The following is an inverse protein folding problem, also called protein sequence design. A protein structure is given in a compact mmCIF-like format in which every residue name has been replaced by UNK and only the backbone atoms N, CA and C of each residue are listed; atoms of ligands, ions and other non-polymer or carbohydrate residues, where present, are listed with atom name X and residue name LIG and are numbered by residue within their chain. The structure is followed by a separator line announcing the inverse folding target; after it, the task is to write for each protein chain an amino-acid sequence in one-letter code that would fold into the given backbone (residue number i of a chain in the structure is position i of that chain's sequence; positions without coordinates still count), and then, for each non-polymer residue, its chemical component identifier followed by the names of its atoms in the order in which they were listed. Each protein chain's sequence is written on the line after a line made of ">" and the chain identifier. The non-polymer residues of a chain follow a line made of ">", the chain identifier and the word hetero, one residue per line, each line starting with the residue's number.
data_IF_867780551765
#
_entry.id   IF_867780551765
#
_cell.length_a   1.000
_cell.length_b   1.000
_cell.length_c   1.000
_cell.angle_alpha   90.00
_cell.angle_beta   90.00
_cell.angle_gamma   90.00
#
_symmetry.space_group_name_H-M   'P 1'
#
loop_
_entity.id
_entity.type
_entity.pdbx_description
1 polymer ?
#
# COMPACT_ATOMS: atom_id res chain seq x y z
N UNK A 1 40.00 -36.31 -48.56
CA UNK A 1 39.13 -36.66 -50.56
C UNK A 1 38.55 -35.21 -50.64
N UNK A 2 38.68 -34.74 -51.04
CA UNK A 2 38.22 -33.08 -52.34
C UNK A 2 36.98 -33.37 -51.58
N UNK A 3 36.15 -32.23 -51.57
CA UNK A 3 35.43 -30.92 -52.26
C UNK A 3 34.97 -29.62 -51.62
N UNK A 4 35.43 -28.46 -51.53
CA UNK A 4 35.38 -27.54 -52.78
C UNK A 4 33.38 -27.20 -53.10
N UNK A 5 33.21 -25.98 -52.88
CA UNK A 5 33.41 -24.64 -52.15
C UNK A 5 32.07 -23.60 -52.23
N UNK A 6 31.87 -22.60 -51.25
CA UNK A 6 31.10 -21.68 -51.42
C UNK A 6 31.41 -20.23 -50.93
N UNK A 7 31.61 -19.98 -52.26
CA UNK A 7 31.23 -18.55 -52.61
C UNK A 7 30.32 -17.59 -51.92
N UNK A 8 30.44 -16.52 -51.26
CA UNK A 8 29.51 -15.38 -51.01
C UNK A 8 29.92 -14.08 -50.59
N UNK A 9 29.13 -13.46 -51.73
CA UNK A 9 29.79 -11.74 -52.58
C UNK A 9 29.81 -10.56 -51.20
N UNK A 10 30.76 -10.00 -51.39
CA UNK A 10 30.96 -8.73 -50.75
C UNK A 10 29.98 -7.61 -51.78
N UNK A 11 28.82 -7.14 -50.93
CA UNK A 11 29.06 -5.85 -51.69
C UNK A 11 28.95 -4.42 -50.56
N UNK A 12 29.41 -3.99 -50.54
CA UNK A 12 29.72 -2.09 -49.65
C UNK A 12 28.72 -1.58 -50.63
N UNK A 13 28.05 -0.69 -48.97
CA UNK A 13 27.31 0.49 -49.55
C UNK A 13 27.59 1.28 -49.35
N UNK A 14 27.85 2.58 -49.72
CA UNK A 14 28.26 3.83 -49.97
C UNK A 14 26.66 4.86 -49.59
N UNK A 15 26.87 5.45 -48.91
CA UNK A 15 25.78 6.62 -48.56
C UNK A 15 26.65 8.26 -48.28
N UNK A 16 26.18 8.21 -49.75
CA UNK A 16 26.67 10.13 -49.75
C UNK A 16 26.22 10.99 -48.88
N UNK A 17 26.87 12.00 -48.34
CA UNK A 17 26.20 13.05 -47.80
C UNK A 17 26.00 14.35 -48.56
N UNK A 18 25.01 15.16 -48.55
CA UNK A 18 24.30 16.15 -48.94
C UNK A 18 23.50 16.83 -47.89
N UNK A 19 24.15 18.24 -47.50
CA UNK A 19 23.46 19.36 -47.06
C UNK A 19 23.02 20.08 -47.45
N UNK A 20 22.16 21.33 -47.34
CA UNK A 20 22.51 22.49 -48.22
C UNK A 20 20.84 23.09 -46.93
N UNK A 21 21.66 24.68 -46.50
CA UNK A 21 20.85 25.32 -45.53
C UNK A 21 20.16 26.51 -46.01
N UNK A 22 19.60 27.18 -45.16
CA UNK A 22 19.02 28.84 -45.14
C UNK A 22 18.41 29.54 -46.71
N UNK A 23 17.28 30.53 -46.52
CA UNK A 23 17.03 31.35 -45.35
C UNK A 23 16.16 31.69 -44.62
N UNK A 24 16.04 32.53 -44.07
CA UNK A 24 14.78 33.41 -42.96
C UNK A 24 14.05 34.28 -43.57
N UNK A 25 12.63 34.45 -43.64
CA UNK A 25 12.20 35.69 -43.70
C UNK A 25 11.29 36.33 -42.67
N UNK A 26 11.57 37.87 -42.33
CA UNK A 26 10.95 38.82 -40.88
C UNK A 26 9.94 39.07 -41.66
N UNK A 27 9.02 39.85 -40.80
CA UNK A 27 8.67 41.19 -40.74
C UNK A 27 7.19 41.50 -41.34
N UNK A 28 6.10 41.66 -40.31
CA UNK A 28 5.85 43.30 -39.89
C UNK A 28 4.64 42.91 -39.19
N UNK A 29 4.55 44.45 -38.76
CA UNK A 29 4.37 44.81 -37.20
C UNK A 29 3.12 45.40 -37.43
N UNK A 30 2.04 45.55 -36.23
CA UNK A 30 1.01 46.29 -35.37
C UNK A 30 -0.20 46.72 -35.74
N UNK A 31 -0.84 47.74 -35.03
CA UNK A 31 -1.76 47.81 -33.54
C UNK A 31 -2.78 48.21 -33.87
N UNK A 32 -3.24 48.21 -32.44
CA UNK A 32 -4.86 49.01 -31.90
C UNK A 32 -6.16 47.81 -31.53
N UNK A 33 -6.71 48.34 -30.28
CA UNK A 33 -7.09 49.42 -29.44
C UNK A 33 -8.39 48.91 -28.73
N UNK A 34 -7.91 48.22 -27.07
CA UNK A 34 -8.10 49.84 -26.48
C UNK A 34 -9.70 49.82 -25.88
N UNK A 35 -9.90 50.02 -24.39
CA UNK A 35 -11.18 50.24 -24.00
C UNK A 35 -12.16 49.62 -23.80
N UNK A 36 -13.02 49.74 -22.00
CA UNK A 36 -12.88 49.98 -21.10
C UNK A 36 -13.71 49.66 -20.35
N UNK A 37 -14.12 49.25 -19.09
CA UNK A 37 -14.79 49.71 -17.76
C UNK A 37 -16.45 50.26 -18.30
N UNK A 38 -17.05 49.58 -17.62
CA UNK A 38 -18.34 50.71 -16.84
C UNK A 38 -19.49 49.66 -16.00
N UNK A 39 -19.03 49.85 -14.93
CA UNK A 39 -20.22 49.58 -13.61
C UNK A 39 -21.05 50.37 -13.85
N UNK A 40 -22.60 50.46 -13.87
CA UNK A 40 -23.79 51.32 -13.12
C UNK A 40 -25.04 50.01 -12.75
N UNK A 41 -25.06 50.12 -11.10
CA UNK A 41 -26.27 50.41 -11.09
C UNK A 41 -27.86 49.68 -10.11
N UNK A 42 -28.05 49.08 -9.57
CA UNK A 42 -28.85 49.49 -8.84
C UNK A 42 -29.95 49.17 -8.78
N UNK A 43 -30.99 49.03 -8.84
CA UNK A 43 -32.61 48.68 -8.66
C UNK A 43 -33.16 47.76 -7.92
N UNK A 44 -33.47 47.78 -6.38
CA UNK A 44 -34.41 46.64 -6.30
C UNK A 44 -36.12 47.33 -5.04
N UNK A 45 -36.59 46.65 -4.48
CA UNK A 45 -36.94 45.39 -4.38
C UNK A 45 -38.31 45.18 -4.93
N UNK A 46 -39.25 44.34 -4.34
CA UNK A 46 -39.65 44.05 -3.63
C UNK A 46 -39.60 42.24 -2.88
N UNK A 47 -39.97 41.92 -1.46
CA UNK A 47 -40.29 40.37 -1.11
C UNK A 47 -41.51 40.10 -1.42
N UNK A 48 -41.55 38.55 -1.99
CA UNK A 48 -42.56 37.95 -1.39
C UNK A 48 -42.36 36.09 -1.73
N UNK A 49 -42.53 35.57 -0.28
CA UNK A 49 -42.19 33.97 -0.50
C UNK A 49 -43.69 33.61 -1.14
N UNK A 50 -44.03 31.97 -1.19
CA UNK A 50 -43.04 30.63 -0.46
C UNK A 50 -42.93 29.76 -1.64
N UNK A 51 -42.14 28.84 -0.70
CA UNK A 51 -42.68 27.13 -0.63
C UNK A 51 -41.76 26.33 -1.58
N UNK A 52 -41.13 25.42 -0.96
CA UNK A 52 -41.12 24.02 -1.78
C UNK A 52 -39.86 23.67 -2.36
N UNK A 53 -39.54 22.53 -2.24
CA UNK A 53 -38.62 21.08 -2.38
C UNK A 53 -37.77 20.87 -3.28
N UNK A 54 -36.55 20.56 -2.13
CA UNK A 54 -35.60 19.65 -2.61
C UNK A 54 -33.81 19.92 -3.94
N UNK A 55 -33.75 19.14 -3.53
CA UNK A 55 -32.76 18.88 -2.44
C UNK A 55 -31.44 19.08 -2.94
N UNK A 56 -30.21 19.81 -1.80
CA UNK A 56 -28.64 19.90 -1.44
C UNK A 56 -27.81 18.94 -2.01
N UNK A 57 -27.45 19.43 -3.10
CA UNK A 57 -26.03 17.72 -3.72
C UNK A 57 -25.20 18.41 -2.51
N UNK A 58 -25.20 17.50 -1.64
CA UNK A 58 -23.91 17.46 -0.60
C UNK A 58 -22.60 17.22 -1.27
N UNK A 59 -21.77 17.85 -1.86
CA UNK A 59 -20.14 17.92 -2.55
C UNK A 59 -20.02 17.39 -1.46
N UNK A 60 -19.31 16.29 -1.39
CA UNK A 60 -18.68 15.16 -0.47
C UNK A 60 -17.64 15.38 -0.78
N UNK A 61 -16.99 16.64 0.58
CA UNK A 61 -15.92 16.68 0.58
C UNK A 61 -15.27 15.73 1.57
N UNK A 62 -14.74 14.85 0.62
CA UNK A 62 -13.76 13.96 0.81
C UNK A 62 -12.61 14.49 1.65
N UNK A 63 -13.00 14.94 2.75
CA UNK A 63 -11.53 15.03 4.06
C UNK A 63 -10.19 14.47 3.35
N UNK A 64 -9.86 15.01 2.46
CA UNK A 64 -8.39 14.18 2.38
C UNK A 64 -7.32 14.63 3.35
N UNK A 65 -7.32 13.70 4.32
CA UNK A 65 -6.48 13.97 5.21
C UNK A 65 -5.00 14.17 4.63
N UNK A 66 -4.04 14.99 4.31
CA UNK A 66 -2.72 15.11 3.93
C UNK A 66 -1.95 15.36 5.23
N UNK A 67 -1.93 13.56 5.46
CA UNK A 67 -1.02 13.22 6.50
C UNK A 67 0.21 14.13 6.02
N UNK A 68 0.54 15.38 6.70
CA UNK A 68 1.68 16.22 6.72
C UNK A 68 3.22 15.09 7.37
N UNK A 69 3.75 14.41 6.80
CA UNK A 69 5.43 14.32 6.86
C UNK A 69 6.02 12.81 7.45
N UNK A 70 5.21 12.35 7.89
CA UNK A 70 5.35 10.98 8.64
C UNK A 70 6.20 9.94 7.47
N UNK A 71 6.89 9.28 7.73
CA UNK A 71 7.58 8.13 6.85
C UNK A 71 6.60 7.00 7.25
N UNK A 72 6.33 6.07 6.25
CA UNK A 72 5.47 4.75 6.83
C UNK A 72 6.30 3.69 8.10
N UNK A 73 5.67 3.51 8.66
CA UNK A 73 6.53 2.17 9.73
C UNK A 73 6.74 1.04 8.80
N UNK A 74 8.02 1.05 7.80
CA UNK A 74 8.01 -0.03 6.62
C UNK A 74 8.35 -1.16 7.66
N UNK A 75 7.88 -2.57 7.86
CA UNK A 75 8.39 -3.65 8.00
C UNK A 75 8.77 -4.68 6.85
N UNK A 76 9.46 -5.49 7.32
CA UNK A 76 10.44 -6.80 6.29
C UNK A 76 9.32 -7.15 5.30
N UNK A 77 9.49 -7.52 4.48
CA UNK A 77 8.16 -7.86 3.41
C UNK A 77 8.28 -9.47 3.38
N UNK A 78 7.67 -10.26 4.49
CA UNK A 78 7.74 -11.34 4.70
C UNK A 78 6.71 -11.31 5.53
N UNK A 79 5.91 -12.45 5.70
CA UNK A 79 5.18 -13.10 7.05
C UNK A 79 6.09 -13.04 8.26
N UNK A 80 4.98 -12.84 8.97
CA UNK A 80 5.52 -12.68 10.51
C UNK A 80 6.37 -13.89 11.12
N UNK A 81 7.45 -13.60 11.78
CA UNK A 81 8.42 -14.95 12.48
C UNK A 81 9.30 -15.08 11.09
N UNK A 82 9.37 -15.57 10.16
CA UNK A 82 10.72 -15.46 9.08
C UNK A 82 11.15 -14.95 9.10
N UNK A 83 12.50 -15.32 9.10
CA UNK A 83 13.90 -14.98 9.30
C UNK A 83 14.92 -15.33 7.52
N UNK A 84 15.14 -14.13 7.27
CA UNK A 84 15.38 -13.46 6.05
C UNK A 84 17.03 -13.13 6.11
N UNK A 85 18.04 -13.65 5.20
CA UNK A 85 19.68 -13.13 5.10
C UNK A 85 19.41 -12.00 3.98
N UNK A 86 19.11 -10.83 4.57
CA UNK A 86 19.51 -9.45 3.85
C UNK A 86 20.80 -9.07 3.51
N UNK A 87 21.02 -8.89 2.54
CA UNK A 87 22.48 -9.10 1.75
C UNK A 87 22.48 -7.73 0.95
N UNK A 88 23.30 -6.62 1.38
CA UNK A 88 24.28 -5.17 0.83
C UNK A 88 25.35 -5.50 0.00
N UNK A 89 25.64 -5.18 -0.84
CA UNK A 89 27.01 -5.08 -1.16
C UNK A 89 27.48 -3.64 -2.22
N UNK A 90 28.92 -3.73 -2.27
CA UNK A 90 29.04 -2.06 -2.67
C UNK A 90 28.70 -1.91 -4.28
N UNK A 91 28.54 -3.08 -4.98
CA UNK A 91 27.91 -3.12 -6.48
C UNK A 91 26.78 -3.98 -6.60
N UNK A 92 26.07 -3.45 -5.38
CA UNK A 92 24.85 -3.75 -5.95
C UNK A 92 23.73 -2.30 -6.61
N UNK A 93 22.81 -2.96 -7.18
CA UNK A 93 22.17 -2.13 -8.61
C UNK A 93 20.61 -2.02 -8.15
N UNK A 94 20.18 -0.80 -7.74
CA UNK A 94 21.17 0.11 -7.13
C UNK A 94 21.96 0.25 -5.83
N UNK A 95 22.68 1.15 -5.13
CA UNK A 95 23.63 0.58 -4.26
C UNK A 95 22.94 0.51 -2.84
N UNK A 96 22.15 1.33 -2.63
CA UNK A 96 20.81 1.33 -1.55
C UNK A 96 19.70 0.00 -1.48
N UNK A 97 20.09 -1.07 -2.40
CA UNK A 97 19.26 -2.41 -2.31
C UNK A 97 19.49 -3.11 -1.25
N UNK A 98 18.49 -4.24 -0.97
CA UNK A 98 19.01 -5.02 -0.15
C UNK A 98 17.86 -6.78 -1.04
N UNK A 99 19.16 -7.51 -0.71
CA UNK A 99 18.66 -8.75 -1.84
C UNK A 99 18.19 -9.71 -0.13
N UNK A 100 17.03 -10.55 -0.21
CA UNK A 100 16.66 -11.35 0.91
C UNK A 100 16.63 -12.72 0.22
N UNK A 101 17.40 -13.65 0.67
CA UNK A 101 17.15 -15.20 0.46
C UNK A 101 16.83 -15.82 1.84
N UNK A 102 16.48 -17.29 1.94
CA UNK A 102 16.77 -18.60 2.65
C UNK A 102 16.73 -19.92 1.73
N UNK A 103 17.27 -20.47 2.61
CA UNK A 103 16.79 -22.42 1.92
C UNK A 103 15.49 -22.71 1.90
N UNK A 104 15.14 -22.76 0.02
CA UNK A 104 13.85 -23.39 -0.36
C UNK A 104 13.15 -22.10 -0.59
N UNK A 105 13.29 -21.43 -0.53
CA UNK A 105 12.56 -19.90 -0.65
C UNK A 105 11.49 -19.65 -2.03
N UNK A 106 12.62 -19.85 -3.11
CA UNK A 106 11.14 -20.17 -4.26
C UNK A 106 10.09 -20.46 -3.78
N UNK A 107 9.09 -19.54 -4.45
CA UNK A 107 7.66 -19.74 -4.22
C UNK A 107 7.18 -19.04 -2.13
N UNK A 108 7.87 -18.92 -1.90
CA UNK A 108 7.40 -17.75 -0.61
C UNK A 108 6.65 -17.08 -0.51
N UNK A 109 5.80 -16.70 0.55
CA UNK A 109 5.26 -15.00 -0.10
C UNK A 109 5.73 -14.02 0.45
N UNK A 110 5.69 -13.36 -0.45
CA UNK A 110 6.06 -11.77 -0.22
C UNK A 110 4.75 -10.79 0.16
N UNK A 111 4.89 -9.94 1.05
CA UNK A 111 4.16 -8.92 1.47
C UNK A 111 4.60 -7.85 1.52
N UNK A 112 3.38 -6.73 1.75
CA UNK A 112 3.56 -5.03 1.35
C UNK A 112 3.94 -5.22 3.23
N UNK A 113 5.36 -4.00 2.64
CA UNK A 113 6.70 -3.41 3.90
C UNK A 113 5.67 -2.34 4.73
N UNK A 114 4.47 -1.80 4.01
CA UNK A 114 3.84 -0.80 4.15
C UNK A 114 2.81 -0.58 3.34
N UNK A 115 1.35 0.10 3.92
CA UNK A 115 -0.17 0.40 3.03
C UNK A 115 0.45 0.82 2.29
N UNK A 116 -0.25 1.25 1.29
CA UNK A 116 -0.31 2.00 0.19
C UNK A 116 -1.04 1.54 -1.04
N UNK A 117 -0.61 2.24 -2.26
CA UNK A 117 -1.30 2.18 -3.87
C UNK A 117 -0.19 1.35 -4.41
N UNK A 118 -0.67 0.17 -5.35
CA UNK A 118 0.35 -0.69 -6.42
C UNK A 118 0.35 0.68 -7.67
N UNK A 119 1.49 0.95 -7.86
CA UNK A 119 1.76 1.93 -9.16
C UNK A 119 2.45 1.01 -10.36
N UNK A 120 3.13 0.06 -9.96
CA UNK A 120 3.51 -1.04 -11.30
C UNK A 120 3.18 -2.13 -10.55
N UNK A 121 2.97 -3.38 -11.76
CA UNK A 121 3.00 -4.31 -11.74
C UNK A 121 3.15 -5.14 -12.95
N UNK A 122 4.64 -5.61 -13.31
CA UNK A 122 4.60 -5.93 -14.47
C UNK A 122 5.86 -6.94 -14.80
N UNK A 123 5.98 -7.18 -15.86
CA UNK A 123 6.84 -8.39 -16.27
C UNK A 123 7.88 -8.51 -17.51
N UNK A 124 9.60 -7.87 -16.71
CA UNK A 124 10.17 -7.43 -17.99
C UNK A 124 11.44 -8.81 -18.32
N UNK A 125 10.81 -9.89 -18.07
CA UNK A 125 11.59 -11.06 -18.94
C UNK A 125 12.55 -11.48 -18.19
N UNK A 126 13.47 -12.07 -18.89
CA UNK A 126 15.02 -12.31 -18.50
C UNK A 126 15.77 -11.29 -18.14
N UNK A 127 15.20 -10.15 -18.07
CA UNK A 127 16.24 -8.56 -18.05
C UNK A 127 16.14 -7.94 -16.63
N UNK A 128 17.20 -6.92 -16.09
CA UNK A 128 16.49 -5.91 -14.88
C UNK A 128 15.82 -6.85 -13.99
N UNK A 129 14.59 -6.28 -13.61
CA UNK A 129 13.67 -6.85 -12.37
C UNK A 129 12.94 -7.78 -12.33
N UNK A 130 13.02 -8.32 -13.71
CA UNK A 130 12.19 -9.16 -13.95
C UNK A 130 10.20 -9.60 -13.97
N UNK A 131 9.92 -10.32 -13.23
CA UNK A 131 8.38 -9.67 -12.63
C UNK A 131 8.33 -8.69 -11.03
N UNK A 132 7.94 -7.65 -11.46
CA UNK A 132 7.92 -6.74 -10.06
C UNK A 132 7.08 -5.95 -9.45
N UNK A 133 6.62 -5.10 -8.47
CA UNK A 133 5.73 -4.68 -7.98
C UNK A 133 6.31 -3.25 -7.24
N UNK A 134 5.65 -2.32 -7.74
CA UNK A 134 5.93 -1.28 -7.21
C UNK A 134 4.91 -0.48 -6.57
N UNK A 135 4.83 -0.07 -4.90
CA UNK A 135 3.51 0.08 -3.93
C UNK A 135 4.25 1.58 -3.85
N UNK A 136 3.14 2.42 -3.86
CA UNK A 136 3.44 4.04 -3.29
C UNK A 136 3.08 4.55 -2.24
N UNK A 137 3.12 5.12 -0.89
CA UNK A 137 2.98 4.57 0.26
C UNK A 137 2.44 6.99 1.08
N UNK A 138 2.70 7.31 -0.16
CA UNK A 138 2.40 8.91 -0.01
C UNK A 138 3.75 9.41 0.32
N UNK A 139 3.52 10.63 0.04
CA UNK A 139 5.29 11.14 0.75
C UNK A 139 6.59 11.48 0.43
N UNK A 140 6.12 10.97 -1.19
CA UNK A 140 7.21 10.45 -2.17
C UNK A 140 8.06 9.01 -1.82
N UNK A 141 7.56 8.49 -0.82
CA UNK A 141 7.61 6.99 -0.88
C UNK A 141 7.73 6.14 -1.53
N UNK A 142 8.06 4.81 -1.82
CA UNK A 142 8.05 3.64 -3.31
C UNK A 142 8.29 2.66 -2.38
N UNK A 143 7.89 1.14 -2.52
CA UNK A 143 9.16 0.47 -2.20
C UNK A 143 9.17 -0.22 -3.47
N UNK A 144 10.04 -1.27 -4.25
CA UNK A 144 10.16 -2.48 -4.99
C UNK A 144 9.95 -3.08 -4.54
N UNK A 145 9.60 -4.88 -4.93
CA UNK A 145 9.55 -6.10 -4.87
C UNK A 145 9.91 -6.85 -6.53
N UNK A 146 11.19 -7.14 -6.28
CA UNK A 146 11.82 -7.54 -8.04
C UNK A 146 11.74 -9.26 -7.65
N UNK A 147 12.16 -9.80 -9.23
CA UNK A 147 12.58 -11.42 -8.75
C UNK A 147 11.74 -11.92 -8.94
N UNK A 148 10.13 -11.53 -8.90
CA UNK A 148 9.13 -12.21 -8.24
C UNK A 148 8.70 -13.57 -9.37
N UNK A 149 8.28 -14.49 -8.68
CA UNK A 149 7.67 -15.79 -9.13
C UNK A 149 6.27 -14.79 -10.10
N UNK A 150 5.20 -14.55 -8.97
CA UNK A 150 4.28 -14.82 -8.99
C UNK A 150 3.62 -13.24 -8.69
N UNK A 151 3.03 -12.21 -9.44
CA UNK A 151 2.61 -10.85 -8.93
C UNK A 151 0.54 -11.38 -8.28
N UNK A 152 0.20 -11.23 -7.47
CA UNK A 152 -1.10 -11.14 -6.60
C UNK A 152 -1.94 -9.81 -6.54
N UNK A 153 -1.62 -8.80 -7.16
CA UNK A 153 -1.89 -7.45 -6.94
C UNK A 153 -1.84 -7.09 -8.15
N UNK A 154 -2.97 -5.95 -9.15
CA UNK A 154 -2.61 -5.24 -9.81
C UNK A 154 -2.83 -3.98 -9.67
N UNK A 155 -1.72 -3.40 -10.72
CA UNK A 155 -2.03 -1.33 -10.75
C UNK A 155 -3.38 -0.95 -10.43
N UNK A 156 -3.10 0.70 -9.56
CA UNK A 156 -4.48 1.02 -9.04
C UNK A 156 -5.03 0.37 -7.58
N UNK A 157 -4.37 -0.76 -7.29
CA UNK A 157 -5.10 -1.93 -6.34
C UNK A 157 -4.83 -1.18 -4.70
N UNK A 158 -5.14 -0.92 -3.78
CA UNK A 158 -4.99 -0.06 -2.69
C UNK A 158 -4.58 -1.69 -1.61
N UNK A 159 -3.30 -1.39 -0.94
CA UNK A 159 -2.78 -2.63 -0.31
C UNK A 159 -2.72 -2.49 1.01
N UNK A 160 -2.70 -3.38 2.27
CA UNK A 160 -2.66 -3.08 3.46
C UNK A 160 -1.32 -3.63 3.90
N UNK A 161 -0.37 -3.22 4.42
CA UNK A 161 0.80 -3.51 5.23
C UNK A 161 0.95 -5.02 5.50
N UNK A 162 1.24 -6.03 5.26
CA UNK A 162 1.30 -7.55 5.46
C UNK A 162 0.48 -8.19 4.74
N UNK A 163 0.13 -7.66 3.56
CA UNK A 163 -0.98 -8.40 2.25
C UNK A 163 -0.45 -8.77 1.48
N UNK A 164 -0.27 -10.33 1.17
CA UNK A 164 0.16 -10.84 0.12
C UNK A 164 -0.21 -10.02 -1.17
N UNK A 165 1.61 -9.68 -1.74
CA UNK A 165 1.17 -9.06 -2.93
C UNK A 165 2.23 -9.72 -4.45
N UNK A 166 2.58 -11.16 -3.77
CA UNK A 166 3.48 -12.07 -4.57
C UNK A 166 4.34 -13.00 -3.86
N UNK A 167 5.19 -13.71 -4.71
CA UNK A 167 6.01 -14.86 -4.22
C UNK A 167 7.44 -14.59 -4.59
N UNK A 168 7.92 -15.27 -3.68
CA UNK A 168 10.25 -15.20 -4.27
C UNK A 168 10.08 -15.50 -5.28
N UNK A 169 10.94 -15.42 -6.36
CA UNK A 169 11.22 -15.94 -7.44
C UNK A 169 12.79 -16.42 -7.74
N UNK A 170 12.71 -15.99 -9.41
CA UNK A 170 14.27 -16.19 -10.21
C UNK A 170 14.12 -15.56 -11.23
N UNK A 171 13.04 -14.41 -11.29
CA UNK A 171 12.91 -13.73 -12.85
C UNK A 171 13.53 -13.16 -12.90
N UNK A 172 13.95 -12.17 -14.06
CA UNK A 172 14.78 -11.28 -14.55
C UNK A 172 16.67 -11.27 -14.42
N UNK A 173 17.47 -10.47 -14.00
CA UNK A 173 18.40 -10.47 -14.28
C UNK A 173 19.37 -11.20 -12.90
N UNK A 174 18.34 -12.34 -12.36
CA UNK A 174 18.82 -12.97 -11.26
C UNK A 174 19.68 -14.22 -11.47
N UNK A 175 20.68 -14.55 -10.71
CA UNK A 175 21.65 -15.51 -10.73
C UNK A 175 20.80 -16.61 -9.49
N UNK A 176 20.03 -16.48 -8.85
CA UNK A 176 19.03 -17.56 -8.05
C UNK A 176 17.97 -17.10 -7.35
N UNK A 177 17.50 -17.96 -6.49
CA UNK A 177 15.92 -17.18 -5.91
C UNK A 177 16.46 -16.59 -5.04
N UNK A 178 15.51 -15.43 -4.87
CA UNK A 178 15.58 -14.34 -3.59
C UNK A 178 14.79 -13.05 -3.89
N UNK A 179 14.72 -12.34 -3.01
CA UNK A 179 13.60 -11.09 -3.26
C UNK A 179 14.65 -9.75 -3.28
N UNK A 180 15.09 -8.91 -4.31
CA UNK A 180 15.15 -7.53 -4.36
C UNK A 180 14.06 -6.87 -3.94
N UNK A 181 14.58 -6.13 -2.88
CA UNK A 181 14.02 -5.23 -2.39
C UNK A 181 14.66 -3.54 -2.17
N UNK A 182 13.84 -2.67 -2.56
CA UNK A 182 14.33 -1.51 -2.60
C UNK A 182 13.28 -0.45 -2.04
N UNK A 183 13.71 0.47 -1.25
CA UNK A 183 13.22 1.75 -0.49
C UNK A 183 13.44 2.73 -1.34
N UNK A 184 12.28 3.90 -1.88
CA UNK A 184 12.78 4.79 -2.65
C UNK A 184 11.76 6.28 -1.97
N UNK A 185 12.59 7.47 -2.13
CA UNK A 185 11.91 8.63 -1.41
C UNK A 185 12.61 9.36 -3.07
N UNK A 186 11.46 10.25 -3.07
CA UNK A 186 11.12 10.90 -4.22
C UNK A 186 11.99 9.98 -6.09
N UNK A 187 12.23 9.28 -6.30
CA UNK A 187 12.75 8.35 -6.76
C UNK A 187 13.75 7.47 -6.85
N UNK A 188 14.36 7.79 -5.65
CA UNK A 188 16.02 7.54 -5.35
C UNK A 188 16.41 6.31 -4.40
N UNK A 189 16.82 5.57 -4.58
CA UNK A 189 16.62 4.43 -3.54
C UNK A 189 17.59 5.09 -2.74
N UNK A 190 17.11 4.17 -1.82
CA UNK A 190 18.00 4.90 -0.33
C UNK A 190 17.52 3.54 0.88
N UNK A 191 18.71 3.76 1.78
CA UNK A 191 18.79 2.57 2.81
C UNK A 191 17.62 2.25 3.32
N UNK A 192 17.13 0.97 2.87
CA UNK A 192 15.65 -0.19 3.32
C UNK A 192 15.86 0.58 5.35
N UNK A 193 14.91 1.36 5.65
CA UNK A 193 14.35 0.82 7.68
C UNK A 193 13.37 0.34 7.65
N UNK A 194 13.45 -0.91 8.41
CA UNK A 194 12.39 -1.60 8.78
C UNK A 194 12.37 -1.57 10.52
N UNK A 195 11.19 -1.57 10.36
CA UNK A 195 11.11 -1.17 12.40
C UNK A 195 11.50 0.01 12.85
N UNK A 196 11.78 1.17 12.09
CA UNK A 196 12.58 2.43 12.58
C UNK A 196 14.16 1.96 12.68
N UNK A 197 14.64 0.66 12.36
CA UNK A 197 16.27 0.75 12.02
C UNK A 197 16.34 0.83 10.71
N UNK A 198 17.44 1.05 10.38
CA UNK A 198 17.97 1.17 8.96
C UNK A 198 18.72 -0.20 8.82
N UNK A 199 18.97 -0.68 8.00
CA UNK A 199 19.53 -1.93 6.88
C UNK A 199 20.83 -1.65 7.69
N UNK A 200 21.26 -3.25 8.10
CA UNK A 200 23.05 -3.22 7.89
C UNK A 200 23.39 -3.08 6.16
N UNK A 201 24.20 -2.14 6.17
CA UNK A 201 24.93 -1.94 4.69
C UNK A 201 26.39 -2.38 4.60
N UNK A 202 26.40 -3.16 3.41
CA UNK A 202 27.67 -3.76 3.79
C UNK A 202 28.52 -5.13 4.03
N UNK A 203 27.40 -6.04 4.03
CA UNK A 203 27.40 -7.61 4.59
C UNK A 203 26.01 -8.14 4.11
N UNK A 204 26.36 -9.09 5.46
CA UNK A 204 24.94 -10.09 5.49
C UNK A 204 24.53 -10.03 6.82
N UNK A 205 22.82 -9.62 6.52
CA UNK A 205 22.69 -9.50 8.93
C UNK A 205 21.44 -10.89 8.09
N UNK A 206 21.02 -11.54 9.39
CA UNK A 206 19.33 -12.19 9.07
C UNK A 206 18.37 -11.03 10.01
N UNK A 207 17.19 -11.08 9.26
CA UNK A 207 16.17 -10.15 9.52
C UNK A 207 14.76 -10.59 9.86
N UNK A 208 14.17 -10.81 10.99
CA UNK A 208 13.07 -10.99 11.47
C UNK A 208 11.96 -10.65 11.41
N UNK A 209 11.42 -11.24 10.66
CA UNK A 209 9.98 -9.86 10.24
C UNK A 209 8.82 -10.15 11.52
N UNK A 210 8.60 -8.77 11.43
CA UNK A 210 7.35 -8.51 12.86
C UNK A 210 6.02 -7.95 11.47
N UNK A 211 5.89 -8.59 10.55
CA UNK A 211 5.28 -7.38 9.78
C UNK A 211 4.07 -8.49 10.33
N UNK A 212 3.02 -7.44 10.76
CA UNK A 212 1.44 -7.96 11.16
C UNK A 212 1.62 -9.01 11.92
N UNK A 213 3.14 -9.40 13.11
CA UNK A 213 3.16 -10.95 13.81
C UNK A 213 2.04 -10.55 15.00
N UNK A 214 1.06 -9.66 15.01
CA UNK A 214 0.16 -9.99 16.41
C UNK A 214 1.11 -9.93 17.87
N UNK A 215 0.76 -8.55 18.36
CA UNK A 215 1.26 -8.47 20.13
C UNK A 215 2.84 -8.01 20.09
N UNK A 216 3.36 -6.95 20.43
CA UNK A 216 4.36 -6.48 21.82
C UNK A 216 5.64 -6.37 21.37
N UNK A 217 6.21 -5.05 20.86
CA UNK A 217 5.88 -4.06 22.01
C UNK A 217 7.47 -2.99 21.73
N UNK A 218 6.50 -1.88 22.17
CA UNK A 218 7.44 -0.53 22.36
C UNK A 218 6.91 0.70 21.50
N UNK A 219 5.78 1.08 22.54
CA UNK A 219 5.99 2.84 22.96
C UNK A 219 4.64 3.28 21.45
N UNK A 220 4.31 4.22 21.77
CA UNK A 220 3.28 5.25 21.34
C UNK A 220 1.80 4.63 20.83
N UNK A 221 0.79 4.89 21.14
CA UNK A 221 -0.99 5.22 20.78
C UNK A 221 -1.12 5.03 19.57
N UNK A 222 -2.50 4.52 18.70
CA UNK A 222 -2.97 5.10 17.85
C UNK A 222 -3.54 4.17 17.07
N UNK A 223 -4.51 3.60 16.77
CA UNK A 223 -5.02 3.08 15.07
C UNK A 223 -5.18 1.15 15.03
N UNK A 224 -4.18 0.36 15.69
CA UNK A 224 -4.27 -0.80 14.74
C UNK A 224 -4.95 -1.87 14.80
N UNK A 225 -6.74 -1.67 15.12
CA UNK A 225 -8.03 -2.50 14.91
C UNK A 225 -8.88 -1.76 13.67
N UNK A 226 -9.38 -3.08 13.35
CA UNK A 226 -10.08 -2.94 12.44
C UNK A 226 -11.49 -1.89 13.35
N UNK A 227 -12.04 -0.63 12.53
CA UNK A 227 -13.38 0.10 13.15
C UNK A 227 -14.11 -0.99 13.53
N UNK A 228 -14.95 -0.64 14.75
CA UNK A 228 -16.10 -1.34 14.83
C UNK A 228 -17.06 -0.36 15.39
N UNK A 229 -18.48 0.02 15.43
CA UNK A 229 -19.58 0.51 15.76
C UNK A 229 -20.26 -0.07 16.60
N UNK A 230 -20.43 -0.15 18.42
CA UNK A 230 -21.20 -0.58 19.02
C UNK A 230 -22.99 -0.12 18.92
N UNK A 231 -23.66 -1.18 19.04
CA UNK A 231 -25.04 -0.83 18.68
C UNK A 231 -25.94 -1.97 19.79
N UNK A 232 -26.28 -1.32 20.59
CA UNK A 232 -26.80 -2.19 21.62
C UNK A 232 -28.71 -1.68 22.11
N UNK A 233 -28.83 -0.67 21.81
CA UNK A 233 -30.31 -0.07 21.72
C UNK A 233 -30.56 0.51 23.30
N UNK A 234 -29.18 0.95 23.71
CA UNK A 234 -29.03 1.97 25.07
C UNK A 234 -28.61 1.94 25.57
N UNK A 235 -28.20 0.23 26.03
CA UNK A 235 -27.81 -0.76 27.27
C UNK A 235 -26.21 -0.43 26.72
N UNK A 236 -25.11 -0.32 28.22
CA UNK A 236 -23.64 -1.03 27.99
C UNK A 236 -23.61 -2.06 27.32
N UNK A 237 -22.66 -2.16 26.43
CA UNK A 237 -22.08 -3.51 25.95
C UNK A 237 -21.27 -4.30 26.61
N UNK A 238 -20.92 -5.38 27.55
CA UNK A 238 -20.23 -5.48 28.24
C UNK A 238 -19.03 -6.05 27.55
N UNK A 239 -18.31 -6.15 28.31
CA UNK A 239 -16.32 -6.21 27.61
C UNK A 239 -16.15 -7.38 28.42
N UNK A 240 -16.00 -8.73 28.17
CA UNK A 240 -15.85 -9.77 28.36
C UNK A 240 -14.42 -10.27 28.85
N UNK A 241 -13.96 -11.33 29.91
CA UNK A 241 -12.30 -11.75 29.51
C UNK A 241 -11.65 -12.34 28.57
N UNK A 242 -13.20 -13.64 28.37
CA UNK A 242 -12.78 -14.36 26.81
C UNK A 242 -14.21 -14.08 26.28
N UNK A 243 -14.77 -15.04 25.31
CA UNK A 243 -15.44 -15.41 24.03
C UNK A 243 -16.76 -16.06 24.43
N UNK A 244 -17.29 -15.40 25.64
CA UNK A 244 -18.46 -15.91 26.39
C UNK A 244 -19.43 -14.86 27.28
N UNK A 245 -20.04 -14.79 27.80
CA UNK A 245 -20.92 -14.33 28.51
C UNK A 245 -20.22 -14.79 30.17
N UNK A 246 -20.17 -16.37 30.32
CA UNK A 246 -19.82 -16.88 31.23
C UNK A 246 -18.41 -16.58 31.93
N UNK A 247 -17.60 -15.63 30.88
CA UNK A 247 -16.32 -15.04 31.78
C UNK A 247 -16.81 -13.88 32.17
N UNK A 248 -15.72 -13.35 33.13
CA UNK A 248 -15.98 -12.05 34.00
C UNK A 248 -16.01 -10.89 33.56
N UNK A 249 -16.53 -10.23 33.63
CA UNK A 249 -17.03 -9.13 33.13
C UNK A 249 -15.74 -7.99 33.63
N UNK A 250 -15.00 -7.30 32.97
CA UNK A 250 -13.49 -6.47 32.65
C UNK A 250 -14.15 -5.26 32.02
N UNK A 251 -15.05 -4.96 31.91
CA UNK A 251 -15.29 -3.54 31.19
C UNK A 251 -16.78 -3.46 30.64
N UNK A 252 -17.12 -2.40 30.07
CA UNK A 252 -18.05 -1.87 29.86
C UNK A 252 -18.22 -0.57 28.34
N UNK A 253 -18.94 -1.14 27.19
CA UNK A 253 -18.42 0.29 26.01
C UNK A 253 -20.01 0.86 25.92
N UNK A 254 -19.73 1.67 26.02
CA UNK A 254 -21.33 2.69 25.69
C UNK A 254 -21.85 2.18 24.57
N UNK A 255 -23.76 2.33 24.43
CA UNK A 255 -24.08 2.52 23.21
C UNK A 255 -23.50 3.44 21.94
N UNK A 256 -23.48 3.36 20.69
CA UNK A 256 -22.91 4.11 19.54
C UNK A 256 -21.52 4.27 19.81
N UNK A 257 -20.74 3.58 21.11
CA UNK A 257 -19.46 4.24 20.53
C UNK A 257 -18.28 3.55 19.99
N UNK A 258 -16.90 3.88 19.37
CA UNK A 258 -16.17 3.35 18.41
C UNK A 258 -15.60 2.51 19.29
N UNK A 259 -15.39 1.36 18.48
CA UNK A 259 -14.27 0.28 19.09
C UNK A 259 -13.25 0.07 17.67
N UNK A 260 -12.19 -0.45 18.27
CA UNK A 260 -11.06 -0.92 17.99
C UNK A 260 -10.78 -2.32 17.85
N UNK A 261 -11.22 -3.26 16.55
CA UNK A 261 -11.08 -5.12 16.93
C UNK A 261 -10.05 -5.03 16.78
N UNK A 262 -9.09 -5.67 17.33
CA UNK A 262 -7.64 -6.10 17.33
C UNK A 262 -7.44 -7.60 16.68
N UNK A 263 -8.18 -8.46 17.38
CA UNK A 263 -8.14 -10.07 16.95
C UNK A 263 -10.04 -10.25 17.06
N UNK A 264 -10.11 -11.60 16.77
CA UNK A 264 -11.10 -12.41 16.54
C UNK A 264 -11.02 -13.41 17.25
N UNK A 265 -12.19 -14.07 18.19
CA UNK A 265 -11.99 -15.69 18.64
C UNK A 265 -13.44 -16.27 18.27
N UNK A 266 -13.25 -17.04 18.11
CA UNK A 266 -14.48 -18.20 18.03
C UNK A 266 -15.54 -18.47 19.68
N UNK A 267 -16.43 -18.13 19.94
CA UNK A 267 -16.56 -18.25 21.34
C UNK A 267 -17.96 -19.22 21.48
N UNK A 268 -19.15 -18.67 22.46
CA UNK A 268 -20.19 -19.01 22.72
C UNK A 268 -21.02 -18.13 21.29
N UNK A 269 -22.17 -19.02 21.10
CA UNK A 269 -22.97 -17.94 20.20
C UNK A 269 -24.10 -16.90 20.64
N UNK A 270 -23.90 -16.03 19.89
CA UNK A 270 -25.26 -14.91 20.44
C UNK A 270 -25.96 -14.62 19.66
N UNK A 271 -27.06 -13.88 19.80
CA UNK A 271 -28.16 -13.31 18.89
C UNK A 271 -28.18 -11.70 19.60
N UNK A 272 -27.41 -11.03 18.68
CA UNK A 272 -27.88 -9.06 19.09
C UNK A 272 -28.18 -8.19 17.88
N UNK A 273 -27.84 -6.77 18.19
CA UNK A 273 -28.87 -5.96 16.97
C UNK A 273 -27.86 -6.17 15.34
N UNK A 274 -26.71 -6.76 15.10
CA UNK A 274 -26.16 -7.29 14.04
C UNK A 274 -26.48 -8.93 13.52
N UNK A 275 -27.44 -9.73 14.20
CA UNK A 275 -27.82 -10.86 13.85
C UNK A 275 -27.18 -11.69 14.80
N UNK A 276 -26.86 -13.11 14.41
CA UNK A 276 -26.64 -14.43 14.97
C UNK A 276 -24.93 -14.79 14.65
N UNK A 277 -24.25 -14.61 15.62
CA UNK A 277 -22.69 -14.71 15.52
C UNK A 277 -22.14 -15.60 16.64
N UNK A 278 -20.92 -16.25 16.36
CA UNK A 278 -20.08 -16.83 17.51
C UNK A 278 -18.80 -16.21 17.57
N UNK A 279 -18.53 -15.52 16.85
CA UNK A 279 -17.38 -14.16 16.51
C UNK A 279 -17.27 -13.07 17.60
N UNK A 280 -16.18 -13.64 18.48
CA UNK A 280 -15.88 -12.25 19.59
C UNK A 280 -14.84 -11.49 19.37
N UNK A 281 -14.49 -9.88 19.75
CA UNK A 281 -13.89 -8.98 18.95
C UNK A 281 -13.25 -8.82 20.31
N UNK A 282 -12.07 -9.13 20.10
CA UNK A 282 -11.12 -8.28 21.39
C UNK A 282 -10.51 -6.75 20.44
N UNK A 283 -11.12 -5.84 21.74
CA UNK A 283 -10.92 -4.53 21.77
C UNK A 283 -9.94 -3.95 22.11
N UNK A 284 -9.06 -4.82 23.06
CA UNK A 284 -7.94 -4.12 24.10
C UNK A 284 -7.48 -4.65 25.34
N UNK A 285 -9.04 -4.20 26.23
CA UNK A 285 -9.16 -4.16 27.34
C UNK A 285 -10.42 -6.19 27.56
N UNK A 286 -10.58 -6.47 26.22
CA UNK A 286 -11.21 -7.45 26.65
C UNK A 286 -12.33 -7.82 25.36
N UNK A 287 -12.94 -9.01 25.53
CA UNK A 287 -14.05 -9.26 24.02
C UNK A 287 -15.47 -8.88 24.39
N UNK A 288 -15.58 -8.30 23.20
CA UNK A 288 -17.33 -7.99 22.97
C UNK A 288 -18.27 -9.06 22.03
N UNK A 289 -19.25 -9.31 22.05
CA UNK A 289 -19.77 -9.97 21.00
C UNK A 289 -20.05 -9.16 19.88
N UNK A 290 -19.56 -9.32 18.80
CA UNK A 290 -19.67 -9.50 17.14
C UNK A 290 -21.22 -9.40 16.57
N UNK A 291 -21.97 -9.94 17.54
CA UNK A 291 -23.30 -9.35 17.36
C UNK A 291 -24.26 -8.17 17.82
N UNK A 292 -22.92 -7.22 18.33
CA UNK A 292 -23.71 -5.75 18.56
C UNK A 292 -22.45 -4.64 18.32
N UNK A 293 -21.42 -5.40 17.41
CA UNK A 293 -20.22 -4.36 16.42
C UNK A 293 -20.80 -4.64 15.08
N UNK A 294 -21.07 -3.20 14.45
CA UNK A 294 -21.13 -3.11 12.93
C UNK A 294 -19.64 -2.98 12.66
N UNK A 295 -19.12 -3.81 11.76
CA UNK A 295 -18.11 -3.76 11.07
C UNK A 295 -18.31 -3.81 9.62
N UNK A 296 -19.43 -3.92 8.83
CA UNK A 296 -19.34 -3.80 7.52
C UNK A 296 -19.03 -5.23 6.64
N UNK A 297 -18.60 -6.70 7.57
CA UNK A 297 -18.83 -7.58 7.30
C UNK A 297 -19.59 -8.55 8.05
N UNK A 298 -20.33 -9.73 7.62
CA UNK A 298 -21.32 -10.91 8.68
C UNK A 298 -19.88 -11.74 8.69
N UNK A 299 -18.61 -11.82 7.88
CA UNK A 299 -17.42 -13.13 8.15
C UNK A 299 -16.04 -11.65 9.30
N UNK A 300 -15.73 -12.63 9.66
CA UNK A 300 -14.40 -12.06 10.31
C UNK A 300 -13.15 -11.12 9.35
N UNK A 301 -13.26 -9.73 10.69
CA UNK A 301 -11.90 -8.29 9.62
C UNK A 301 -11.24 -8.44 10.57
N UNK A 302 -10.92 -9.11 11.77
CA UNK A 302 -9.59 -9.22 12.45
C UNK A 302 -9.08 -10.25 12.34
N UNK A 303 -7.68 -10.43 12.35
CA UNK A 303 -7.31 -12.15 12.77
C UNK A 303 -7.00 -12.62 13.55
N UNK A 304 -7.00 -14.32 14.32
CA UNK A 304 -7.39 -15.03 15.70
C UNK A 304 -6.77 -14.09 16.72
N UNK A 305 -7.57 -14.05 17.79
CA UNK A 305 -6.71 -13.88 18.91
C UNK A 305 -5.91 -15.06 19.35
N UNK A 306 -4.84 -15.07 19.50
CA UNK A 306 -3.69 -16.05 20.02
C UNK A 306 -4.29 -16.49 21.27
#
# INVERSE_FOLDING_TARGET
>A
MLRTHTLTASLALTLAYAGCAVPVGEHDPDPATSLADEDWWDEGPPADEPSADAPEGEEDTETASFELGGAPRFQLPFPCGQTWAGQTRTNHSPLRSIDFNRSNDIGDPVVAAAAGRVTRSENLGNRSYGRWIEIDHGSGYRTRYAHLRSQAVSVGARVSQGQRIGTVGDTGGSSGPHLHYELRRNGIAISPVFDGRTAHFFGTRNYRSQNRCGGGGGGGGGTTGHPGRVNTAGAPLTVRSGPGTGYRAVGSVRDGARVRIRCQKIGQRIRGTYGTTRIWDFIGSGYVSDAYVYTGSDGRVAPDCR
#
